data_IF_997383930046
#
_entry.id   IF_997383930046
#
_cell.length_a   1.000
_cell.length_b   1.000
_cell.length_c   1.000
_cell.angle_alpha   90.00
_cell.angle_beta   90.00
_cell.angle_gamma   90.00
#
_symmetry.space_group_name_H-M   'P 1'
#
loop_
_entity.id
_entity.type
_entity.pdbx_description
1 polymer ?
#
# COMPACT_ATOMS: atom_id res chain seq x y z
N UNK A 1 5.26 22.13 -10.37
CA UNK A 1 5.09 22.26 -11.23
C UNK A 1 6.23 23.43 -11.95
N UNK A 2 7.76 23.07 -12.20
CA UNK A 2 8.56 24.32 -12.63
C UNK A 2 8.48 24.61 -13.86
N UNK A 3 7.67 26.04 -13.92
CA UNK A 3 7.29 26.46 -15.42
C UNK A 3 8.83 26.56 -16.07
N UNK A 4 8.35 26.31 -17.06
CA UNK A 4 9.55 25.55 -18.21
C UNK A 4 10.07 25.16 -18.51
N UNK A 5 10.00 23.86 -17.83
CA UNK A 5 10.99 22.48 -18.04
C UNK A 5 10.07 21.45 -18.99
N UNK A 6 10.41 20.75 -19.99
CA UNK A 6 9.59 19.54 -20.84
C UNK A 6 9.04 18.57 -19.44
N UNK A 7 7.86 18.20 -19.81
CA UNK A 7 7.17 17.64 -18.54
C UNK A 7 7.39 15.96 -18.37
N UNK A 8 8.27 15.73 -19.63
CA UNK A 8 8.47 14.55 -19.79
C UNK A 8 9.60 14.14 -19.08
N UNK A 9 10.97 15.70 -18.94
CA UNK A 9 12.41 15.84 -17.98
C UNK A 9 11.64 15.69 -16.57
N UNK A 10 10.65 15.96 -16.36
CA UNK A 10 10.24 16.07 -14.66
C UNK A 10 9.82 14.84 -14.51
N UNK A 11 8.82 14.34 -15.15
CA UNK A 11 8.78 12.60 -15.03
C UNK A 11 9.65 11.69 -14.88
N UNK A 12 10.76 11.63 -16.09
CA UNK A 12 12.31 11.16 -15.88
C UNK A 12 12.49 11.54 -14.56
N UNK A 13 13.18 12.31 -14.10
CA UNK A 13 13.67 12.73 -12.87
C UNK A 13 13.01 12.23 -11.59
N UNK A 14 11.89 12.67 -11.60
CA UNK A 14 10.65 12.02 -10.59
C UNK A 14 11.09 10.18 -10.49
N UNK A 15 11.03 9.72 -11.43
CA UNK A 15 11.01 8.04 -12.09
C UNK A 15 12.10 7.90 -11.48
N UNK A 16 13.11 8.20 -11.71
CA UNK A 16 14.51 8.07 -11.22
C UNK A 16 14.62 8.28 -9.70
N UNK A 17 14.47 9.04 -9.41
CA UNK A 17 14.26 9.48 -7.57
C UNK A 17 13.65 8.27 -7.27
N UNK A 18 12.81 8.40 -7.45
CA UNK A 18 11.97 6.81 -6.67
C UNK A 18 12.38 5.73 -7.03
N UNK A 19 12.74 5.59 -8.31
CA UNK A 19 13.48 4.27 -8.19
C UNK A 19 14.91 3.92 -7.38
N UNK A 20 15.49 5.29 -7.54
CA UNK A 20 16.59 5.51 -6.14
C UNK A 20 16.15 5.11 -4.78
N UNK A 21 15.20 5.52 -4.37
CA UNK A 21 15.08 5.48 -2.66
C UNK A 21 14.13 3.91 -2.59
N UNK A 22 13.33 3.30 -3.32
CA UNK A 22 13.28 1.75 -3.55
C UNK A 22 14.86 1.49 -3.43
N UNK A 23 15.81 1.56 -4.39
CA UNK A 23 16.86 1.03 -4.33
C UNK A 23 17.60 0.84 -3.11
N UNK A 24 18.00 2.31 -2.52
CA UNK A 24 18.31 2.68 -1.69
C UNK A 24 17.87 1.64 -0.34
N UNK A 25 16.61 1.38 0.21
CA UNK A 25 15.53 0.90 0.44
C UNK A 25 15.93 -0.38 0.91
N UNK A 26 16.02 -1.34 -0.17
CA UNK A 26 16.47 -2.42 -0.73
C UNK A 26 18.20 -3.04 0.00
N UNK A 27 19.04 -1.78 -0.24
CA UNK A 27 20.09 -1.92 0.00
C UNK A 27 20.43 -1.81 1.69
N UNK A 28 19.34 -1.06 2.48
CA UNK A 28 19.99 -1.13 3.98
C UNK A 28 19.21 -2.86 4.57
N UNK A 29 19.03 -3.91 4.05
CA UNK A 29 18.37 -4.83 4.23
C UNK A 29 19.62 -5.92 4.03
N UNK A 30 20.72 -5.51 3.43
CA UNK A 30 21.74 -6.14 3.24
C UNK A 30 23.26 -5.81 4.29
N UNK A 31 22.74 -5.19 4.95
CA UNK A 31 23.56 -4.21 6.45
C UNK A 31 23.02 -5.59 7.71
N UNK A 32 21.93 -5.56 7.54
CA UNK A 32 21.10 -6.02 9.00
C UNK A 32 21.01 -7.64 8.67
N UNK A 33 22.13 -8.14 8.66
CA UNK A 33 22.48 -9.78 8.78
C UNK A 33 21.47 -10.40 9.35
N UNK A 34 21.24 -9.97 10.38
CA UNK A 34 20.33 -10.67 11.10
C UNK A 34 18.81 -10.31 10.92
N UNK A 35 17.87 -11.17 10.40
CA UNK A 35 16.46 -10.42 9.96
C UNK A 35 15.63 -11.20 11.47
N UNK A 36 15.28 -9.84 12.31
CA UNK A 36 14.65 -10.37 13.54
C UNK A 36 13.11 -9.95 12.57
N UNK A 37 11.84 -11.04 12.77
CA UNK A 37 10.98 -10.98 12.01
C UNK A 37 9.96 -10.06 12.42
N UNK A 38 9.94 -9.72 13.73
CA UNK A 38 9.48 -8.77 14.54
C UNK A 38 9.76 -7.42 13.14
N UNK A 39 10.81 -6.74 12.46
CA UNK A 39 11.36 -5.76 12.30
C UNK A 39 11.09 -5.74 10.65
N UNK A 40 10.97 -7.15 10.27
CA UNK A 40 10.08 -7.03 8.85
C UNK A 40 8.46 -6.87 8.50
N UNK A 41 8.28 -7.59 9.79
CA UNK A 41 6.35 -7.15 9.79
C UNK A 41 6.30 -6.30 10.26
N UNK A 42 6.90 -5.49 10.66
CA UNK A 42 6.76 -4.26 11.33
C UNK A 42 6.70 -2.95 9.51
N UNK A 43 7.77 -3.32 8.94
CA UNK A 43 8.22 -2.66 8.14
C UNK A 43 6.76 -3.01 7.02
N UNK A 44 6.12 -4.25 6.64
CA UNK A 44 5.51 -4.21 6.30
C UNK A 44 4.16 -3.72 6.08
N UNK A 45 3.80 -3.94 7.37
CA UNK A 45 2.87 -3.23 8.20
C UNK A 45 2.72 -1.57 8.05
N UNK A 46 4.49 -0.74 7.99
CA UNK A 46 4.16 0.26 7.86
C UNK A 46 3.89 0.55 6.33
N UNK A 47 4.79 -0.04 5.73
CA UNK A 47 4.07 0.35 3.94
C UNK A 47 2.37 0.01 3.52
N UNK A 48 1.93 -0.79 4.53
CA UNK A 48 0.86 -0.96 4.18
C UNK A 48 -0.20 0.12 4.77
N UNK A 49 0.38 0.70 5.50
CA UNK A 49 -0.19 2.01 6.63
C UNK A 49 -0.16 2.96 5.54
N UNK A 50 1.10 3.62 5.11
CA UNK A 50 1.16 4.74 4.52
C UNK A 50 0.42 4.42 2.99
N UNK A 51 0.46 3.17 2.16
CA UNK A 51 -0.48 3.27 1.33
C UNK A 51 -1.53 3.60 1.12
N UNK A 52 -2.44 3.18 2.37
CA UNK A 52 -3.86 3.47 2.31
C UNK A 52 -3.78 5.02 3.27
N UNK A 53 -3.16 5.76 3.95
CA UNK A 53 -3.25 6.92 4.46
C UNK A 53 -3.09 7.93 3.20
N UNK A 54 -1.91 7.82 2.59
CA UNK A 54 -2.11 8.60 1.37
C UNK A 54 -3.36 8.15 -0.10
N UNK A 55 -3.68 6.94 0.09
CA UNK A 55 -5.11 7.09 -0.61
C UNK A 55 -6.55 7.73 -0.20
N UNK A 56 -6.29 7.63 1.40
CA UNK A 56 -7.44 8.91 1.77
C UNK A 56 -7.56 10.21 1.64
N UNK A 57 -6.13 10.25 2.09
CA UNK A 57 -5.87 11.98 1.86
C UNK A 57 -5.95 12.48 0.42
N UNK A 58 -5.13 11.87 -0.25
CA UNK A 58 -4.82 12.57 -1.43
C UNK A 58 -5.70 12.32 -2.75
N UNK A 59 -6.39 11.48 -2.80
CA UNK A 59 -7.22 10.72 -3.78
C UNK A 59 -9.14 10.67 -3.21
N UNK A 60 -9.40 10.10 -1.92
CA UNK A 60 -10.48 9.61 -1.42
C UNK A 60 -11.09 11.39 -1.30
N UNK A 61 -10.64 11.91 -0.34
CA UNK A 61 -11.48 13.61 0.08
C UNK A 61 -11.40 14.23 -1.74
N UNK A 62 -10.77 14.80 -2.32
CA UNK A 62 -10.28 15.51 -3.59
C UNK A 62 -11.62 14.66 -4.52
N UNK A 63 -11.66 13.16 -4.68
CA UNK A 63 -12.88 12.34 -5.42
C UNK A 63 -14.11 12.84 -4.97
N UNK A 64 -14.33 12.53 -3.12
CA UNK A 64 -15.53 13.48 -3.22
C UNK A 64 -16.39 14.72 -3.23
N UNK A 65 -15.62 16.00 -3.18
CA UNK A 65 -15.52 16.96 -3.40
C UNK A 65 -16.01 16.94 -5.56
N UNK A 66 -15.24 16.15 -6.57
CA UNK A 66 -15.76 16.53 -7.23
C UNK A 66 -17.09 15.89 -8.06
N UNK A 67 -17.32 14.38 -7.38
CA UNK A 67 -18.21 13.59 -6.98
C UNK A 67 -20.03 14.66 -6.74
N UNK A 68 -19.80 15.47 -5.46
CA UNK A 68 -20.57 16.44 -4.93
C UNK A 68 -20.85 17.64 -5.54
N UNK A 69 -20.39 17.88 -6.57
CA UNK A 69 -20.71 19.23 -7.77
C UNK A 69 -20.62 18.42 -9.05
N UNK A 70 -20.99 17.25 -8.96
CA UNK A 70 -21.97 16.54 -10.12
C UNK A 70 -23.43 15.75 -9.80
N UNK A 71 -23.25 15.26 -8.53
CA UNK A 71 -24.74 14.04 -8.35
C UNK A 71 -25.05 14.51 -6.64
N UNK A 72 -24.91 15.71 -6.18
CA UNK A 72 -25.21 16.13 -4.98
C UNK A 72 -25.07 14.44 -3.84
N UNK A 73 -26.03 14.57 -3.10
CA UNK A 73 -26.21 13.56 -1.85
C UNK A 73 -25.25 12.22 -2.25
N UNK A 74 -25.52 11.54 -3.47
CA UNK A 74 -25.12 10.55 -4.05
C UNK A 74 -23.90 10.40 -3.98
N UNK A 75 -22.82 11.66 -3.73
CA UNK A 75 -21.31 11.82 -4.20
C UNK A 75 -20.50 10.36 -3.84
N UNK A 76 -20.59 10.01 -2.57
CA UNK A 76 -20.20 8.94 -1.90
C UNK A 76 -20.37 7.38 -2.70
N UNK A 77 -21.39 7.34 -4.13
CA UNK A 77 -21.54 6.25 -4.54
C UNK A 77 -20.49 5.70 -5.68
N UNK A 78 -20.53 6.74 -6.41
CA UNK A 78 -19.70 6.77 -7.65
C UNK A 78 -17.95 6.36 -7.61
N UNK A 79 -17.56 7.55 -6.12
CA UNK A 79 -15.94 7.14 -5.94
C UNK A 79 -16.37 5.81 -5.08
N UNK A 80 -17.15 4.83 -4.47
CA UNK A 80 -17.34 3.94 -3.61
C UNK A 80 -17.34 2.69 -4.99
N UNK A 81 -18.01 2.77 -5.83
CA UNK A 81 -18.29 1.92 -6.84
C UNK A 81 -16.88 1.75 -7.72
N UNK A 82 -15.94 2.71 -7.83
CA UNK A 82 -14.61 3.12 -8.42
C UNK A 82 -13.85 2.76 -7.84
N UNK A 83 -13.69 2.31 -6.12
CA UNK A 83 -12.61 1.93 -5.49
C UNK A 83 -12.98 0.52 -5.42
N UNK A 84 -14.25 -0.25 -5.43
CA UNK A 84 -14.49 -1.59 -5.37
C UNK A 84 -14.26 -2.44 -6.58
N UNK A 85 -14.57 -1.71 -7.85
CA UNK A 85 -14.28 -2.30 -9.33
C UNK A 85 -12.73 -2.43 -9.30
N UNK A 86 -11.72 -1.01 -8.65
CA UNK A 86 -10.62 -1.00 -8.81
C UNK A 86 -10.38 -2.58 -7.60
N UNK A 87 -10.43 -2.97 -6.18
CA UNK A 87 -10.23 -3.92 -5.72
C UNK A 87 -11.04 -5.02 -6.29
N UNK A 88 -11.69 -5.34 -7.27
CA UNK A 88 -12.25 -6.65 -7.77
C UNK A 88 -11.48 -6.47 -8.61
N UNK A 89 -10.55 -5.73 -9.55
CA UNK A 89 -9.98 -5.90 -10.72
C UNK A 89 -8.10 -7.06 -10.33
N UNK A 90 -7.85 -5.93 -8.70
CA UNK A 90 -6.67 -6.65 -8.35
C UNK A 90 -6.77 -7.82 -7.90
N UNK A 91 -7.87 -8.56 -7.17
CA UNK A 91 -8.24 -9.60 -6.60
C UNK A 91 -8.22 -10.58 -7.71
N UNK A 92 -9.18 -10.12 -8.57
CA UNK A 92 -8.89 -11.04 -10.20
C UNK A 92 -7.58 -11.72 -10.41
N UNK A 93 -6.60 -9.84 -10.83
CA UNK A 93 -5.64 -10.37 -11.39
C UNK A 93 -4.37 -10.95 -10.17
N UNK A 94 -4.75 -11.33 -8.60
CA UNK A 94 -4.02 -12.34 -7.91
C UNK A 94 -4.47 -13.69 -7.77
N UNK A 95 -5.83 -13.77 -8.35
CA UNK A 95 -6.58 -15.23 -8.44
C UNK A 95 -6.06 -15.76 -10.24
N UNK A 96 -5.61 -14.57 -11.28
CA UNK A 96 -5.01 -15.49 -12.33
C UNK A 96 -3.64 -15.76 -11.87
N UNK A 97 -2.73 -15.56 -11.19
CA UNK A 97 -1.67 -15.80 -10.54
C UNK A 97 -1.44 -17.55 -10.16
N UNK A 98 -1.17 -18.24 -10.94
CA UNK A 98 -1.35 -20.02 -10.79
C UNK A 98 -0.42 -20.42 -9.63
N UNK A 99 -1.33 -20.46 -8.96
CA UNK A 99 -0.82 -21.19 -7.17
C UNK A 99 0.08 -22.33 -7.35
N UNK A 100 0.79 -22.41 -7.95
CA UNK A 100 0.86 -24.07 -8.60
C UNK A 100 2.10 -24.49 -7.68
N UNK A 101 3.16 -24.01 -7.05
CA UNK A 101 4.11 -24.23 -7.06
C UNK A 101 5.36 -23.84 -5.80
N UNK A 102 4.86 -22.04 -5.20
CA UNK A 102 5.69 -21.42 -4.28
C UNK A 102 5.17 -21.24 -3.05
N UNK A 103 4.55 -22.35 -2.38
CA UNK A 103 3.76 -21.71 -0.99
C UNK A 103 3.66 -22.39 0.23
N UNK A 104 4.69 -23.19 0.73
CA UNK A 104 4.64 -23.08 1.71
C UNK A 104 5.76 -23.15 3.12
N UNK A 105 6.59 -22.08 2.68
CA UNK A 105 7.60 -21.63 3.69
C UNK A 105 7.99 -20.10 3.91
N UNK A 106 6.66 -19.26 3.21
CA UNK A 106 6.56 -18.10 3.81
C UNK A 106 5.45 -17.71 5.16
N UNK A 107 4.42 -18.79 5.07
CA UNK A 107 3.22 -18.74 6.18
C UNK A 107 3.52 -19.70 7.55
N UNK A 108 5.04 -18.95 8.18
CA UNK A 108 5.39 -20.01 9.53
C UNK A 108 5.70 -18.61 9.87
N UNK A 109 5.54 -17.14 10.31
CA UNK A 109 5.25 -16.65 11.14
C UNK A 109 4.35 -16.59 12.19
N UNK A 110 4.57 -17.52 13.34
CA UNK A 110 3.44 -17.19 14.15
C UNK A 110 3.62 -15.98 14.93
N UNK A 111 2.74 -15.00 14.17
CA UNK A 111 2.32 -13.66 15.11
C UNK A 111 1.30 -14.41 16.15
N UNK A 112 2.39 -14.91 16.90
CA UNK A 112 1.68 -15.12 18.74
C UNK A 112 0.96 -13.95 19.36
N UNK A 113 -0.16 -14.01 18.93
CA UNK A 113 -1.48 -12.96 19.64
C UNK A 113 -1.29 -13.70 20.69
N UNK A 114 -0.28 -13.50 21.89
CA UNK A 114 -0.62 -13.77 23.61
C UNK A 114 -1.36 -12.54 23.84
N UNK A 115 -2.71 -12.46 23.29
CA UNK A 115 -3.88 -12.14 24.16
C UNK A 115 -4.77 -12.70 24.75
N UNK A 116 -4.06 -13.62 25.36
CA UNK A 116 -5.66 -14.54 26.19
C UNK A 116 -4.53 -14.58 27.83
N UNK A 117 -3.80 -13.37 28.40
CA UNK A 117 -3.06 -13.75 29.37
C UNK A 117 -3.71 -12.27 30.50
N UNK A 118 -4.77 -10.81 30.03
CA UNK A 118 -4.90 -9.94 30.47
C UNK A 118 -6.45 -10.22 30.91
N UNK A 119 -7.31 -11.31 31.18
CA UNK A 119 -8.33 -11.41 31.28
C UNK A 119 -8.38 -12.47 33.08
N UNK A 120 -7.23 -12.13 33.98
CA UNK A 120 -7.47 -13.32 34.90
C UNK A 120 -6.77 -12.32 36.08
N UNK A 121 -6.12 -11.27 36.06
CA UNK A 121 -6.43 -10.30 37.02
C UNK A 121 -6.61 -8.65 36.87
N UNK A 122 -7.82 -8.46 37.14
CA UNK A 122 -8.57 -7.39 37.95
C UNK A 122 -10.27 -8.63 38.07
#
# INVERSE_FOLDING_TARGET
MIRGINPVWQALVAGCFTWGVTALGSALVFVMKHQNRKLLDLSLGFAAGVMTAASFWSLLAPAIEISEKTMGSLAFLPVAVGFAVGAAFVHFADRMLPRNTWGSRIRCGEVRIDRVRILSVT
#
